data_IF_857712275738
#
_entry.id   IF_857712275738
#
_cell.length_a   1.000
_cell.length_b   1.000
_cell.length_c   1.000
_cell.angle_alpha   90.00
_cell.angle_beta   90.00
_cell.angle_gamma   90.00
#
_symmetry.space_group_name_H-M   'P 1'
#
loop_
_entity.id
_entity.type
_entity.pdbx_description
1 polymer ?
#
# COMPACT_ATOMS: atom_id res chain seq x y z
N UNK A 1 -3.48 -9.67 -24.06
CA UNK A 1 -3.02 -9.98 -23.68
C UNK A 1 -1.42 -8.71 -22.50
N UNK A 2 -1.91 -8.45 -21.69
CA UNK A 2 -1.03 -7.17 -21.52
C UNK A 2 0.42 -7.57 -21.15
N UNK A 3 1.22 -6.73 -20.99
CA UNK A 3 3.05 -7.01 -20.99
C UNK A 3 2.94 -7.40 -19.27
N UNK A 4 3.38 -8.67 -19.15
CA UNK A 4 3.80 -9.30 -18.00
C UNK A 4 4.87 -8.94 -17.49
N UNK A 5 5.75 -8.33 -18.00
CA UNK A 5 7.41 -7.81 -17.38
C UNK A 5 6.89 -6.34 -16.79
N UNK A 6 6.12 -5.74 -17.92
CA UNK A 6 5.70 -4.29 -17.07
C UNK A 6 5.27 -4.49 -15.63
N UNK A 7 3.99 -5.45 -15.75
CA UNK A 7 3.56 -5.53 -14.26
C UNK A 7 3.80 -5.82 -13.32
N UNK A 8 5.23 -6.84 -13.71
CA UNK A 8 5.82 -7.64 -12.67
C UNK A 8 7.08 -6.61 -12.11
N UNK A 9 7.12 -6.13 -12.81
CA UNK A 9 7.97 -4.62 -12.32
C UNK A 9 7.26 -3.47 -11.51
N UNK A 10 6.20 -3.27 -11.59
CA UNK A 10 5.28 -2.54 -10.96
C UNK A 10 4.87 -3.58 -9.40
N UNK A 11 4.73 -4.74 -10.05
CA UNK A 11 4.85 -5.53 -8.69
C UNK A 11 5.59 -6.13 -7.29
N UNK A 12 7.12 -5.67 -8.37
CA UNK A 12 7.82 -5.88 -7.38
C UNK A 12 8.42 -4.28 -6.82
N UNK A 13 7.75 -3.45 -7.12
CA UNK A 13 7.78 -2.31 -6.76
C UNK A 13 7.32 -1.52 -4.97
N UNK A 14 5.94 -2.54 -5.73
CA UNK A 14 4.73 -2.72 -4.58
C UNK A 14 5.16 -3.29 -3.41
N UNK A 15 5.23 -4.59 -3.75
CA UNK A 15 5.81 -5.36 -2.60
C UNK A 15 7.35 -5.04 -1.95
N UNK A 16 7.96 -3.99 -2.65
CA UNK A 16 9.31 -3.40 -2.09
C UNK A 16 8.89 -2.25 -1.04
N UNK A 17 7.69 -1.59 -1.79
CA UNK A 17 7.02 -0.45 -0.61
C UNK A 17 6.67 -0.80 0.57
N UNK A 18 6.04 -2.23 0.60
CA UNK A 18 4.61 -2.26 1.70
C UNK A 18 6.14 -3.21 2.31
N UNK A 19 7.05 -3.77 2.17
CA UNK A 19 8.56 -4.18 3.05
C UNK A 19 8.84 -2.82 3.92
N UNK A 20 8.69 -2.02 2.95
CA UNK A 20 9.04 -0.49 4.03
C UNK A 20 8.43 -0.06 5.31
N UNK A 21 7.18 0.25 4.60
CA UNK A 21 5.90 0.41 5.57
C UNK A 21 5.78 -0.96 6.52
N UNK A 22 6.46 -1.73 6.56
CA UNK A 22 6.41 -3.27 8.00
C UNK A 22 7.51 -2.59 8.50
N UNK A 23 8.83 -2.36 7.89
CA UNK A 23 9.86 -2.17 8.79
C UNK A 23 9.47 -0.79 9.52
N UNK A 24 8.89 0.25 9.03
CA UNK A 24 8.71 1.94 9.41
C UNK A 24 7.35 1.63 10.34
N UNK A 25 6.81 0.60 10.56
CA UNK A 25 5.87 0.52 11.41
C UNK A 25 6.05 -0.27 12.61
N UNK A 26 7.40 -0.59 12.43
CA UNK A 26 7.61 -2.24 13.77
C UNK A 26 7.70 -1.61 14.76
N UNK A 27 8.05 -0.39 15.17
CA UNK A 27 8.20 0.06 16.54
C UNK A 27 7.14 0.90 17.09
N UNK A 28 6.29 1.12 16.25
CA UNK A 28 4.92 2.13 16.52
C UNK A 28 3.88 0.39 16.91
N UNK A 29 3.33 1.03 17.79
CA UNK A 29 2.21 -0.05 19.13
C UNK A 29 1.35 0.49 18.77
N UNK A 30 1.17 1.98 18.74
CA UNK A 30 -0.11 2.99 18.64
C UNK A 30 -0.33 3.67 17.90
N UNK A 31 -1.02 4.43 17.33
CA UNK A 31 -1.12 5.85 16.93
C UNK A 31 -0.58 6.88 17.63
N UNK A 32 -0.27 7.19 18.96
CA UNK A 32 0.11 8.09 19.99
C UNK A 32 2.12 8.13 19.24
N UNK A 33 2.07 6.55 19.24
CA UNK A 33 3.90 6.62 18.55
C UNK A 33 3.95 7.22 17.58
N UNK A 34 2.91 7.83 16.89
CA UNK A 34 3.41 8.51 15.53
C UNK A 34 3.22 9.82 15.98
N UNK A 35 2.59 10.65 16.93
CA UNK A 35 2.22 11.67 16.99
C UNK A 35 2.95 12.22 18.29
N UNK A 36 3.39 11.61 19.39
CA UNK A 36 4.19 12.24 20.33
C UNK A 36 5.27 12.63 20.31
N UNK A 37 5.82 12.26 18.50
CA UNK A 37 7.30 12.87 18.89
C UNK A 37 7.42 12.98 17.47
N UNK A 38 8.32 14.07 16.99
CA UNK A 38 9.33 14.96 15.90
C UNK A 38 9.23 13.48 14.81
N UNK A 39 9.71 12.48 15.61
CA UNK A 39 10.72 11.13 14.58
C UNK A 39 9.26 9.88 14.53
N UNK A 40 8.23 10.44 15.15
CA UNK A 40 6.42 9.62 15.04
C UNK A 40 6.12 10.16 13.73
N UNK A 41 6.36 11.52 13.56
CA UNK A 41 5.86 12.31 12.48
C UNK A 41 6.32 11.94 11.25
N UNK A 42 7.24 12.05 11.12
CA UNK A 42 8.58 12.08 10.30
C UNK A 42 7.78 10.55 9.45
N UNK A 43 8.20 9.63 10.25
CA UNK A 43 7.62 8.20 10.27
C UNK A 43 6.58 7.74 9.76
N UNK A 44 5.59 8.74 10.10
CA UNK A 44 4.14 8.62 9.28
C UNK A 44 4.00 9.73 8.35
N UNK A 45 4.62 10.75 7.88
CA UNK A 45 4.72 11.44 6.66
C UNK A 45 5.69 10.28 5.59
N UNK A 46 6.39 9.68 6.09
CA UNK A 46 6.94 8.41 5.28
C UNK A 46 6.10 7.62 4.63
N UNK A 47 5.34 7.32 5.50
CA UNK A 47 4.48 5.77 5.55
C UNK A 47 3.35 6.62 4.56
N UNK A 48 3.32 7.70 4.89
CA UNK A 48 1.85 7.92 3.74
C UNK A 48 2.24 8.30 2.63
N UNK A 49 3.74 8.48 2.23
CA UNK A 49 4.30 8.79 0.86
C UNK A 49 4.23 7.24 0.32
N UNK A 50 4.82 6.35 1.00
CA UNK A 50 5.06 4.87 0.77
C UNK A 50 2.94 4.27 -0.01
N UNK A 51 2.19 4.32 1.10
CA UNK A 51 0.72 4.48 0.80
C UNK A 51 -0.32 5.26 -0.60
N UNK A 52 0.61 6.62 -0.60
CA UNK A 52 0.16 6.77 -2.05
C UNK A 52 0.75 6.56 -2.68
N UNK A 53 2.16 5.95 -3.18
CA UNK A 53 3.05 5.05 -4.11
C UNK A 53 2.41 3.89 -4.30
N UNK A 54 1.80 3.37 -3.61
CA UNK A 54 1.38 1.83 -3.95
C UNK A 54 -0.11 1.96 -4.53
N UNK A 55 -0.57 3.09 -3.98
CA UNK A 55 -2.14 3.24 -4.45
C UNK A 55 -2.36 3.72 -6.28
N UNK A 56 -1.43 4.43 -6.39
CA UNK A 56 -1.04 4.81 -7.49
C UNK A 56 -0.35 3.64 -8.93
N UNK A 57 0.43 2.46 -8.29
CA UNK A 57 0.89 1.96 -8.90
C UNK A 57 -0.16 0.48 -9.10
N UNK A 58 -1.07 0.10 -8.02
CA UNK A 58 -2.33 -0.51 -8.19
C UNK A 58 -3.34 0.09 -9.11
N UNK A 59 -3.38 0.94 -9.78
CA UNK A 59 -4.34 2.14 -10.32
C UNK A 59 -3.54 1.83 -12.06
N UNK A 60 -2.25 2.30 -11.75
CA UNK A 60 -1.75 1.62 -13.09
C UNK A 60 -1.79 -0.07 -13.49
N UNK A 61 -1.75 -0.60 -12.70
CA UNK A 61 -1.99 -2.12 -13.06
C UNK A 61 -2.66 -2.70 -13.54
N UNK A 62 -4.13 -1.65 -13.11
CA UNK A 62 -5.43 -2.19 -12.91
C UNK A 62 -5.69 -1.30 -14.38
N UNK A 63 -5.35 -0.39 -15.62
CA UNK A 63 -5.34 0.20 -16.22
C UNK A 63 -4.46 -0.85 -17.63
N UNK A 64 -3.21 -1.28 -17.53
CA UNK A 64 -2.84 -1.81 -18.00
C UNK A 64 -3.57 -3.57 -18.12
N UNK A 65 -3.91 -4.22 -17.19
CA UNK A 65 -4.50 -4.75 -17.68
C UNK A 65 -6.01 -5.35 -17.57
N UNK A 66 -6.67 -3.62 -18.01
CA UNK A 66 -7.72 -3.63 -17.53
C UNK A 66 -8.90 -4.42 -17.37
N UNK A 67 -8.29 -4.50 -15.70
CA UNK A 67 -8.55 -4.89 -14.51
C UNK A 67 -8.84 -6.18 -14.49
N UNK A 68 -8.36 -7.16 -15.34
CA UNK A 68 -8.44 -8.14 -15.47
C UNK A 68 -7.48 -8.87 -14.55
N UNK A 69 -6.56 -8.52 -14.28
CA UNK A 69 -5.21 -9.26 -13.33
C UNK A 69 -6.50 -9.39 -11.72
N UNK A 70 -6.36 -7.59 -10.94
CA UNK A 70 -7.11 -7.77 -9.84
C UNK A 70 -7.79 -8.46 -9.21
N UNK A 71 -9.23 -8.62 -10.59
CA UNK A 71 -10.37 -9.31 -10.28
C UNK A 71 -10.33 -10.87 -10.22
N UNK A 72 -9.15 -11.48 -10.18
CA UNK A 72 -8.60 -13.19 -10.14
C UNK A 72 -8.45 -13.16 -8.36
N UNK A 73 -8.36 -11.96 -7.77
CA UNK A 73 -7.60 -11.53 -6.77
C UNK A 73 -8.79 -11.18 -5.73
N UNK A 74 -9.99 -11.40 -5.17
CA UNK A 74 -11.19 -11.10 -4.84
C UNK A 74 -11.45 -10.51 -3.22
N UNK A 75 -10.42 -11.70 -3.00
CA UNK A 75 -10.22 -11.48 -1.41
C UNK A 75 -10.03 -10.07 -0.80
N UNK A 76 -8.82 -9.71 -1.85
CA UNK A 76 -8.57 -8.15 -1.38
C UNK A 76 -9.37 -7.15 -2.09
N UNK A 77 -9.16 -5.92 -0.96
CA UNK A 77 -9.74 -4.97 -1.63
C UNK A 77 -9.57 -4.05 -2.31
N UNK A 78 -9.07 -4.08 -3.45
CA UNK A 78 -8.61 -3.06 -4.43
C UNK A 78 -9.32 -1.62 -4.67
N UNK A 79 -10.74 -1.63 -4.64
CA UNK A 79 -11.21 -0.16 -4.13
C UNK A 79 -10.86 0.59 -2.97
N UNK A 80 -10.72 -0.40 -2.28
CA UNK A 80 -10.02 0.86 -1.04
C UNK A 80 -8.63 0.73 -0.56
N UNK A 81 -7.60 0.03 -1.36
CA UNK A 81 -6.24 0.02 -1.36
C UNK A 81 -5.74 1.05 -2.45
N UNK A 82 -6.59 1.03 -3.71
CA UNK A 82 -6.16 2.15 -4.63
C UNK A 82 -6.72 3.56 -4.12
N UNK A 83 -8.02 3.58 -3.14
CA UNK A 83 -9.02 4.85 -2.78
C UNK A 83 -7.89 5.52 -1.32
N UNK A 84 -7.60 4.60 -0.70
CA UNK A 84 -6.59 5.33 0.65
C UNK A 84 -5.92 6.24 0.34
N UNK A 85 -4.80 6.10 -1.01
CA UNK A 85 -4.00 7.30 -1.61
C UNK A 85 -4.76 8.28 -1.64
N UNK A 86 -6.03 8.89 -1.89
CA UNK A 86 -6.88 10.01 -2.28
C UNK A 86 -7.19 10.57 -1.32
N UNK A 87 -7.78 10.11 -0.04
CA UNK A 87 -7.34 10.04 1.33
C UNK A 87 -6.30 10.86 1.58
N UNK A 88 -5.34 10.02 1.36
CA UNK A 88 -4.00 10.69 1.96
C UNK A 88 -3.79 11.74 1.10
N UNK A 89 -3.52 11.90 0.12
CA UNK A 89 -3.12 13.19 -1.26
C UNK A 89 -4.18 14.18 -1.03
N UNK A 90 -5.19 14.32 -0.61
CA UNK A 90 -5.98 15.54 -0.60
C UNK A 90 -6.34 16.46 1.12
N UNK A 91 -6.58 14.89 1.52
CA UNK A 91 -7.13 15.21 3.23
C UNK A 91 -5.81 15.03 4.19
N UNK A 92 -4.88 15.00 3.65
CA UNK A 92 -3.81 14.59 4.55
C UNK A 92 -3.36 15.53 5.94
N UNK A 93 -3.75 17.13 6.03
CA UNK A 93 -3.67 17.63 7.25
C UNK A 93 -4.75 16.95 8.60
N UNK A 94 -5.72 15.97 8.02
CA UNK A 94 -7.00 15.62 8.41
C UNK A 94 -7.04 13.93 8.29
N UNK A 95 -5.79 13.46 7.76
CA UNK A 95 -5.26 12.26 8.41
C UNK A 95 -5.20 11.97 9.86
N UNK A 96 -6.49 10.87 10.09
CA UNK A 96 -6.40 10.15 11.43
C UNK A 96 -5.02 9.07 11.48
N UNK A 97 -4.32 9.87 12.23
CA UNK A 97 -3.10 8.25 12.74
C UNK A 97 -3.60 7.40 12.81
N UNK A 98 -4.66 7.09 13.65
CA UNK A 98 -5.17 6.20 13.97
C UNK A 98 -6.08 5.04 12.95
N UNK A 99 -6.30 5.60 11.91
CA UNK A 99 -6.96 5.03 10.53
C UNK A 99 -5.11 4.34 9.96
N UNK A 100 -4.34 5.17 9.91
CA UNK A 100 -3.15 4.75 9.67
C UNK A 100 -2.47 3.92 10.23
N UNK A 101 -2.43 3.75 11.21
CA UNK A 101 -1.94 2.90 12.29
C UNK A 101 -3.00 1.33 12.19
N UNK A 102 -3.92 1.13 12.10
CA UNK A 102 -4.99 0.23 12.07
C UNK A 102 -4.68 -0.46 10.63
N UNK A 103 -4.47 0.38 9.50
CA UNK A 103 -4.42 -0.17 8.50
C UNK A 103 -3.04 -0.63 7.94
N UNK A 104 -1.31 -0.41 8.71
CA UNK A 104 -0.14 -0.39 8.97
C UNK A 104 -0.80 -2.52 9.63
N UNK A 105 -1.27 -2.42 10.32
CA UNK A 105 -1.54 -3.20 11.60
C UNK A 105 -2.21 -4.61 11.26
N UNK A 106 -3.37 -4.19 9.98
CA UNK A 106 -4.17 -5.74 9.59
C UNK A 106 -4.21 -5.38 8.13
N UNK A 107 -3.87 -4.65 7.43
CA UNK A 107 -4.21 -4.63 5.81
C UNK A 107 -3.17 -4.33 5.18
N UNK A 108 -1.31 -3.77 5.43
CA UNK A 108 -0.45 -4.21 4.74
C UNK A 108 0.07 -5.35 4.44
N UNK A 109 -0.10 -6.25 5.60
CA UNK A 109 0.16 -8.03 5.76
C UNK A 109 -0.21 -8.81 4.89
N UNK A 110 -2.16 -8.71 4.34
CA UNK A 110 -2.13 -9.27 4.08
C UNK A 110 -2.53 -9.11 2.13
N UNK A 111 -2.49 -7.82 1.64
CA UNK A 111 -2.06 -6.97 0.76
C UNK A 111 -0.38 -7.63 0.21
N UNK A 112 0.89 -7.48 1.47
CA UNK A 112 1.89 -8.15 0.88
C UNK A 112 1.91 -9.73 0.37
N UNK A 113 0.79 -10.73 1.05
CA UNK A 113 0.93 -12.08 0.56
C UNK A 113 0.05 -11.94 -0.61
N UNK A 114 -0.96 -10.97 -1.00
CA UNK A 114 -1.57 -11.53 -2.42
C UNK A 114 -0.73 -10.77 -3.93
N UNK A 115 -0.01 -9.50 -3.59
CA UNK A 115 1.26 -9.25 -4.24
C UNK A 115 2.44 -10.18 -4.58
N UNK A 116 2.92 -10.57 -3.30
CA UNK A 116 3.99 -11.83 -3.55
C UNK A 116 3.03 -12.87 -4.16
N UNK A 117 2.09 -13.54 -3.95
CA UNK A 117 1.64 -14.82 -4.74
C UNK A 117 0.93 -14.22 -6.32
N UNK A 118 0.37 -13.17 -6.40
CA UNK A 118 0.61 -12.80 -7.92
C UNK A 118 2.08 -12.19 -8.75
N UNK A 119 3.44 -11.92 -7.86
CA UNK A 119 4.28 -12.27 -8.79
C UNK A 119 4.44 -13.29 -9.30
N UNK A 120 4.44 -14.87 -8.86
CA UNK A 120 4.69 -16.06 -8.49
C UNK A 120 3.54 -16.34 -9.34
N UNK A 121 2.74 -16.19 -9.32
CA UNK A 121 1.57 -16.34 -10.77
C UNK A 121 1.57 -15.99 -12.45
N UNK A 122 2.70 -14.37 -11.96
CA UNK A 122 2.76 -13.91 -13.58
C UNK A 122 3.98 -15.01 -14.17
N UNK A 123 5.51 -15.50 -13.34
CA UNK A 123 6.21 -16.03 -13.54
C UNK A 123 5.94 -17.38 -14.73
#
# INVERSE_FOLDING_TARGET
MFDNDLVLSILHQIDEALGKIKSRSEQIHSADDFTDSPAGMEKLDGICMLFISIGEALKNIDKITGGSLLSKYSETDWKGAMGFRDIIAHHYFDIDAEEVFWICAHEVSPLSITIKRMIEDLR
#
